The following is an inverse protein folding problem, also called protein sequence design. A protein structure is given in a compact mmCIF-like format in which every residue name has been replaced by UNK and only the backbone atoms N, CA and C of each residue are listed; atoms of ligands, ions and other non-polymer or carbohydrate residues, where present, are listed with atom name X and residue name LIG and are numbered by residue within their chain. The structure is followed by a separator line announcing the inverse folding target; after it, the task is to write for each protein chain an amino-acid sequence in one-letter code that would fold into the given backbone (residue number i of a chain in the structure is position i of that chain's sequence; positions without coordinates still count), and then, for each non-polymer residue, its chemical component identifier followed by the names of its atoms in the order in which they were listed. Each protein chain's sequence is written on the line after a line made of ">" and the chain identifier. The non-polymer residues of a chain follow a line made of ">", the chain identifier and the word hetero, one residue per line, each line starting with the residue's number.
data_IF_781118257842
#
_entry.id   IF_781118257842
#
_cell.length_a   1.000
_cell.length_b   1.000
_cell.length_c   1.000
_cell.angle_alpha   90.00
_cell.angle_beta   90.00
_cell.angle_gamma   90.00
#
_symmetry.space_group_name_H-M   'P 1'
#
loop_
_entity.id
_entity.type
_entity.pdbx_description
1 polymer ?
#
# COMPACT_ATOMS: atom_id res chain seq x y z
N UNK A 1 -69.62 -65.78 62.59
CA UNK A 1 -70.57 -67.02 62.21
C UNK A 1 -70.66 -67.61 61.13
N UNK A 2 -71.14 -66.35 60.05
CA UNK A 2 -71.15 -67.18 58.51
C UNK A 2 -69.84 -67.21 58.03
N UNK A 3 -68.80 -67.27 58.10
CA UNK A 3 -67.67 -67.28 57.79
C UNK A 3 -67.49 -68.80 57.93
N UNK A 4 -67.53 -69.05 59.72
CA UNK A 4 -67.44 -70.64 59.94
C UNK A 4 -67.87 -71.33 59.26
N UNK A 5 -69.83 -71.43 59.52
CA UNK A 5 -70.47 -72.36 58.63
C UNK A 5 -70.34 -72.33 57.83
N UNK A 6 -69.97 -71.66 56.03
CA UNK A 6 -69.54 -71.93 55.34
C UNK A 6 -68.17 -72.65 55.25
N UNK A 7 -66.91 -72.16 55.82
CA UNK A 7 -65.95 -73.13 55.91
C UNK A 7 -66.17 -75.20 56.27
N UNK A 8 -66.75 -74.83 57.50
CA UNK A 8 -67.28 -76.38 58.10
C UNK A 8 -68.34 -77.00 56.67
N UNK A 9 -68.81 -76.45 55.81
CA UNK A 9 -69.62 -76.67 55.26
C UNK A 9 -68.90 -77.43 53.58
N UNK A 10 -67.95 -76.31 53.52
CA UNK A 10 -66.89 -76.79 52.36
C UNK A 10 -66.18 -77.92 53.11
N UNK A 11 -65.79 -78.24 54.11
CA UNK A 11 -64.82 -79.55 54.69
C UNK A 11 -65.42 -80.86 54.96
N UNK A 12 -67.29 -80.71 55.02
CA UNK A 12 -67.69 -81.69 54.67
C UNK A 12 -68.45 -82.77 53.62
N UNK A 13 -67.75 -82.49 52.80
CA UNK A 13 -67.64 -83.41 51.23
C UNK A 13 -67.27 -82.51 50.38
N UNK A 14 -65.74 -82.99 49.04
CA UNK A 14 -65.47 -82.51 48.18
C UNK A 14 -65.94 -82.21 47.29
N UNK A 15 -67.39 -82.80 47.10
CA UNK A 15 -69.00 -82.10 46.74
C UNK A 15 -68.94 -80.56 46.60
N UNK A 16 -68.87 -80.31 48.19
CA UNK A 16 -69.31 -79.62 48.12
C UNK A 16 -67.89 -78.23 48.25
N UNK A 17 -66.92 -78.92 47.96
CA UNK A 17 -65.48 -78.25 47.82
C UNK A 17 -65.52 -77.22 46.55
N UNK A 18 -66.24 -78.60 45.76
CA UNK A 18 -66.21 -78.28 43.86
C UNK A 18 -67.69 -77.01 43.68
N UNK A 19 -68.64 -77.02 44.38
CA UNK A 19 -69.41 -76.13 44.37
C UNK A 19 -69.20 -74.50 44.75
N UNK A 20 -68.07 -74.77 45.76
CA UNK A 20 -67.87 -73.06 46.33
C UNK A 20 -66.54 -73.29 45.37
N UNK A 21 -66.10 -73.70 45.10
CA UNK A 21 -64.94 -73.32 43.73
C UNK A 21 -65.58 -72.46 42.78
N UNK A 22 -66.86 -73.42 42.40
CA UNK A 22 -67.89 -73.00 41.08
C UNK A 22 -68.13 -71.17 41.43
N UNK A 23 -68.79 -71.57 42.70
CA UNK A 23 -69.44 -69.96 42.77
C UNK A 23 -68.76 -69.43 43.13
N UNK A 24 -67.37 -69.44 43.65
CA UNK A 24 -66.12 -68.40 43.42
C UNK A 24 -65.71 -68.19 42.25
N UNK A 25 -65.86 -68.72 41.28
CA UNK A 25 -65.61 -68.84 40.08
C UNK A 25 -66.25 -67.85 39.13
N UNK A 26 -67.65 -68.30 39.41
CA UNK A 26 -68.69 -67.23 38.61
C UNK A 26 -68.90 -65.59 39.43
N UNK A 27 -68.50 -65.66 40.68
CA UNK A 27 -68.62 -64.32 41.30
C UNK A 27 -66.95 -63.60 40.46
N UNK A 28 -66.19 -64.24 40.73
CA UNK A 28 -64.90 -63.40 40.20
C UNK A 28 -64.99 -63.37 38.70
N UNK A 29 -65.74 -64.03 37.97
CA UNK A 29 -66.34 -64.00 36.68
C UNK A 29 -66.99 -63.17 36.42
N UNK A 30 -68.03 -62.88 37.29
CA UNK A 30 -68.87 -61.42 36.71
C UNK A 30 -68.27 -60.25 37.38
N UNK A 31 -67.49 -60.08 38.74
CA UNK A 31 -66.96 -58.99 38.51
C UNK A 31 -66.15 -58.62 37.56
N UNK A 32 -64.78 -59.36 36.72
CA UNK A 32 -64.34 -59.03 35.78
C UNK A 32 -65.45 -58.58 34.33
N UNK A 33 -66.31 -59.06 34.41
CA UNK A 33 -67.44 -58.58 33.29
C UNK A 33 -68.06 -57.49 33.66
N UNK A 34 -68.39 -57.31 34.84
CA UNK A 34 -69.11 -55.88 35.39
C UNK A 34 -67.72 -54.64 35.60
N UNK A 35 -66.59 -54.90 35.70
CA UNK A 35 -65.13 -54.23 35.95
C UNK A 35 -65.25 -53.60 33.65
N UNK A 36 -65.02 -54.69 33.16
CA UNK A 36 -65.24 -54.51 31.30
C UNK A 36 -66.26 -53.34 30.73
N UNK A 37 -67.23 -53.80 31.10
CA UNK A 37 -68.61 -53.26 31.15
C UNK A 37 -68.95 -51.71 31.87
N UNK A 38 -67.84 -51.71 32.24
CA UNK A 38 -67.79 -50.21 33.12
C UNK A 38 -66.61 -49.66 31.84
N UNK A 39 -65.77 -50.36 31.49
CA UNK A 39 -64.60 -49.66 30.46
C UNK A 39 -65.69 -48.78 28.96
N UNK A 40 -65.95 -48.21 28.61
CA UNK A 40 -66.39 -47.32 27.46
C UNK A 40 -65.21 -47.23 26.26
N UNK A 41 -65.19 -48.39 25.51
CA UNK A 41 -64.21 -48.62 24.66
C UNK A 41 -64.03 -47.56 23.05
N UNK A 42 -65.34 -46.79 23.33
CA UNK A 42 -65.43 -44.88 22.27
C UNK A 42 -64.61 -44.00 23.09
N UNK A 43 -64.42 -43.80 24.78
CA UNK A 43 -63.57 -42.81 25.28
C UNK A 43 -62.66 -43.47 25.80
N UNK A 44 -61.85 -44.31 25.27
CA UNK A 44 -60.84 -45.05 25.48
C UNK A 44 -59.73 -44.87 24.19
N UNK A 45 -60.69 -44.95 23.24
CA UNK A 45 -59.96 -44.71 22.03
C UNK A 45 -60.27 -43.41 21.80
N UNK A 46 -61.19 -42.14 22.10
CA UNK A 46 -60.85 -40.81 21.80
C UNK A 46 -59.63 -40.49 23.06
N UNK A 47 -59.41 -40.86 23.73
CA UNK A 47 -58.42 -40.25 24.54
C UNK A 47 -56.63 -40.81 24.25
N UNK A 48 -56.83 -41.97 23.68
CA UNK A 48 -56.42 -42.10 22.60
C UNK A 48 -55.50 -41.66 21.04
N UNK A 49 -56.83 -41.61 20.64
CA UNK A 49 -56.78 -40.47 19.20
C UNK A 49 -55.99 -38.79 19.76
N UNK A 50 -56.73 -38.31 20.67
CA UNK A 50 -55.74 -37.73 21.17
C UNK A 50 -54.49 -37.07 21.78
N UNK A 51 -54.00 -38.36 22.21
CA UNK A 51 -52.22 -38.75 22.87
C UNK A 51 -51.67 -38.83 21.39
N UNK A 52 -52.61 -39.09 20.39
CA UNK A 52 -51.62 -39.48 19.12
C UNK A 52 -51.56 -38.35 18.20
N UNK A 53 -52.89 -37.30 18.31
CA UNK A 53 -53.44 -36.04 17.44
C UNK A 53 -52.37 -35.29 18.03
N UNK A 54 -51.46 -34.93 18.83
CA UNK A 54 -50.55 -34.39 18.66
C UNK A 54 -49.49 -34.46 18.30
N UNK A 55 -49.96 -34.28 16.70
CA UNK A 55 -48.90 -33.76 15.57
C UNK A 55 -47.78 -32.64 16.44
N UNK A 56 -46.79 -32.79 16.88
CA UNK A 56 -46.31 -31.83 16.87
C UNK A 56 -46.19 -30.69 15.25
N UNK A 57 -46.76 -29.67 15.68
CA UNK A 57 -46.58 -28.78 14.51
C UNK A 57 -45.55 -28.34 14.83
N UNK A 58 -44.67 -28.74 13.40
CA UNK A 58 -43.78 -28.23 13.40
C UNK A 58 -43.36 -26.68 12.82
N UNK A 59 -43.00 -25.55 14.03
CA UNK A 59 -43.56 -23.93 14.00
C UNK A 59 -42.96 -23.54 12.62
N UNK A 60 -42.73 -23.74 11.63
CA UNK A 60 -42.09 -23.58 10.17
C UNK A 60 -41.63 -22.43 10.29
N UNK A 61 -41.71 -21.32 11.23
CA UNK A 61 -41.78 -19.81 11.44
C UNK A 61 -40.37 -20.05 12.66
N UNK A 62 -40.21 -21.20 13.24
CA UNK A 62 -38.75 -21.33 14.00
C UNK A 62 -37.88 -21.85 13.35
N UNK A 63 -38.18 -22.99 11.69
CA UNK A 63 -37.67 -23.22 11.02
C UNK A 63 -36.63 -22.61 10.44
N UNK A 64 -37.46 -21.56 9.72
CA UNK A 64 -37.21 -20.51 9.00
C UNK A 64 -35.97 -19.69 9.88
N UNK A 65 -36.42 -19.37 10.96
CA UNK A 65 -35.17 -18.60 11.55
C UNK A 65 -34.00 -19.40 11.70
N UNK A 66 -33.96 -20.32 12.27
CA UNK A 66 -32.64 -21.66 12.15
C UNK A 66 -32.31 -21.42 10.79
N UNK A 67 -33.04 -21.59 9.46
CA UNK A 67 -32.24 -21.45 8.39
C UNK A 67 -31.89 -20.18 7.97
N UNK A 68 -32.54 -19.16 8.33
CA UNK A 68 -32.12 -17.56 8.11
C UNK A 68 -30.64 -17.66 8.57
N UNK A 69 -30.87 -17.92 10.06
CA UNK A 69 -29.36 -17.51 10.79
C UNK A 69 -28.29 -18.91 9.74
N UNK A 70 -28.56 -20.07 9.45
CA UNK A 70 -27.29 -20.38 9.20
C UNK A 70 -26.46 -20.00 7.64
N UNK A 71 -27.63 -19.72 6.94
CA UNK A 71 -27.01 -18.82 5.72
C UNK A 71 -27.11 -16.85 5.65
N UNK A 72 -27.61 -16.52 7.32
CA UNK A 72 -27.10 -15.18 7.20
C UNK A 72 -25.32 -15.37 7.99
N UNK A 73 -25.45 -15.89 8.79
CA UNK A 73 -23.84 -15.73 9.39
C UNK A 73 -22.68 -15.71 8.21
N UNK A 74 -22.43 -16.92 7.35
CA UNK A 74 -21.61 -16.90 6.60
C UNK A 74 -21.86 -16.00 5.22
N UNK A 75 -22.83 -15.14 5.25
CA UNK A 75 -22.93 -14.20 4.38
C UNK A 75 -22.23 -12.57 4.90
N UNK A 76 -22.96 -12.76 6.40
CA UNK A 76 -22.70 -11.41 7.25
C UNK A 76 -21.04 -11.27 7.25
N UNK A 77 -20.19 -12.84 7.50
CA UNK A 77 -19.16 -12.96 7.46
C UNK A 77 -17.75 -12.79 6.15
N UNK A 78 -19.09 -13.23 5.22
CA UNK A 78 -18.10 -12.61 3.77
C UNK A 78 -18.33 -11.01 3.54
N UNK A 79 -19.00 -11.01 3.72
CA UNK A 79 -19.68 -9.70 3.82
C UNK A 79 -18.37 -8.39 4.68
N UNK A 80 -18.09 -9.02 5.88
CA UNK A 80 -17.15 -8.23 6.87
C UNK A 80 -15.83 -8.60 6.06
N UNK A 81 -15.76 -9.70 5.71
CA UNK A 81 -14.33 -9.77 5.44
C UNK A 81 -13.82 -9.18 3.91
N UNK A 82 -14.71 -8.92 3.12
CA UNK A 82 -15.04 -8.69 2.04
C UNK A 82 -14.33 -6.82 1.86
N UNK A 83 -15.50 -6.35 3.20
CA UNK A 83 -15.48 -4.69 3.50
C UNK A 83 -13.73 -4.95 4.28
N UNK A 84 -13.67 -5.12 4.90
CA UNK A 84 -12.46 -5.40 5.64
C UNK A 84 -11.13 -5.61 5.30
N UNK A 85 -11.36 -6.67 3.86
CA UNK A 85 -10.25 -6.77 3.05
C UNK A 85 -10.15 -5.93 2.00
N UNK A 86 -11.14 -5.11 1.32
CA UNK A 86 -10.81 -3.56 0.27
C UNK A 86 -9.84 -3.32 0.62
N UNK A 87 -9.11 -2.98 1.60
CA UNK A 87 -8.20 -1.75 1.97
C UNK A 87 -7.06 -2.56 1.31
N UNK A 88 -6.51 -3.01 0.78
CA UNK A 88 -5.69 -4.06 0.16
C UNK A 88 -5.31 -3.76 -1.52
N UNK A 89 -5.81 -2.23 -1.58
CA UNK A 89 -5.36 -1.96 -2.89
C UNK A 89 -4.43 -0.83 -3.10
N UNK A 90 -3.33 -0.99 -1.81
CA UNK A 90 -2.13 -0.50 -1.97
C UNK A 90 -1.16 -0.37 -2.73
N UNK A 91 -1.00 -1.37 -3.81
CA UNK A 91 0.04 -1.70 -4.45
C UNK A 91 -0.39 -1.37 -5.73
N UNK A 92 -0.95 -0.68 -6.09
CA UNK A 92 -0.99 0.34 -7.55
C UNK A 92 0.33 1.62 -7.97
N UNK A 93 0.92 1.34 -8.02
CA UNK A 93 2.24 2.61 -8.35
C UNK A 93 2.03 3.02 -9.64
N UNK A 94 2.41 4.26 -9.96
CA UNK A 94 2.42 5.19 -11.63
C UNK A 94 3.73 5.24 -11.31
N UNK A 95 4.43 5.18 -12.22
CA UNK A 95 5.89 5.01 -12.98
C UNK A 95 5.84 5.94 -13.84
N UNK A 96 6.70 6.93 -13.50
CA UNK A 96 6.86 8.25 -15.04
C UNK A 96 8.21 8.02 -15.27
N UNK A 97 8.84 8.64 -16.25
CA UNK A 97 9.90 8.61 -16.87
C UNK A 97 10.47 9.89 -17.77
N UNK A 98 11.35 10.53 -17.41
CA UNK A 98 11.72 11.53 -18.39
C UNK A 98 12.38 10.99 -19.42
N UNK A 99 12.48 11.37 -20.72
CA UNK A 99 13.27 10.71 -21.79
C UNK A 99 14.63 11.75 -21.97
N UNK A 100 15.60 10.90 -21.70
CA UNK A 100 16.91 11.78 -22.41
C UNK A 100 16.64 13.25 -23.38
N UNK A 101 17.15 14.33 -21.99
CA UNK A 101 17.28 15.63 -22.85
C UNK A 101 15.72 16.34 -22.79
N UNK A 102 14.60 15.59 -22.19
CA UNK A 102 13.51 16.02 -21.84
C UNK A 102 13.30 16.57 -20.28
N UNK A 103 12.10 17.11 -20.12
CA UNK A 103 11.57 17.61 -18.94
C UNK A 103 10.06 16.84 -19.16
N UNK A 104 9.46 16.70 -17.72
CA UNK A 104 8.32 15.88 -17.75
C UNK A 104 7.84 16.80 -16.30
N UNK A 105 6.72 17.36 -16.93
CA UNK A 105 5.90 18.10 -15.39
C UNK A 105 4.78 16.95 -15.35
N UNK A 106 4.33 16.54 -13.90
CA UNK A 106 3.06 16.21 -13.65
C UNK A 106 2.67 16.62 -11.91
N UNK A 107 1.22 15.91 -11.99
CA UNK A 107 1.04 16.73 -10.79
C UNK A 107 0.18 14.91 -10.20
N UNK A 108 0.70 15.21 -8.84
CA UNK A 108 0.49 14.16 -7.85
C UNK A 108 -1.03 13.86 -7.45
N UNK A 109 -1.52 12.71 -6.63
CA UNK A 109 -3.03 12.83 -6.26
C UNK A 109 -3.38 14.18 -4.69
N UNK A 110 -2.27 14.46 -4.44
CA UNK A 110 -2.36 14.98 -3.18
C UNK A 110 -1.87 16.48 -3.76
N UNK A 111 -2.16 17.13 -5.19
CA UNK A 111 -1.98 17.94 -5.75
C UNK A 111 -0.80 18.71 -5.67
N UNK A 112 0.59 18.10 -5.10
CA UNK A 112 1.54 17.72 -5.45
C UNK A 112 2.38 18.24 -6.90
N UNK A 113 2.82 19.15 -7.12
CA UNK A 113 3.40 19.19 -8.58
C UNK A 113 5.10 19.03 -8.08
N UNK A 114 5.28 17.60 -9.94
CA UNK A 114 6.66 17.41 -9.83
C UNK A 114 7.24 18.04 -10.99
N UNK A 115 8.24 18.79 -11.23
CA UNK A 115 9.40 18.77 -12.83
C UNK A 115 10.20 17.53 -12.79
N UNK A 116 10.38 16.64 -13.73
CA UNK A 116 11.75 15.19 -13.60
C UNK A 116 12.52 15.98 -14.92
N UNK A 117 13.54 16.27 -14.86
CA UNK A 117 14.60 16.34 -14.98
C UNK A 117 15.07 15.42 -16.67
N UNK A 118 15.61 15.51 -17.47
CA UNK A 118 16.31 14.58 -18.07
C UNK A 118 16.49 13.53 -18.03
N UNK A 119 16.36 12.10 -18.33
CA UNK A 119 16.60 10.76 -17.76
C UNK A 119 16.45 10.65 -16.24
N UNK A 120 15.23 11.12 -15.82
CA UNK A 120 14.91 10.80 -13.96
C UNK A 120 13.35 9.76 -14.31
N UNK A 121 13.40 9.39 -13.42
CA UNK A 121 11.95 8.31 -13.19
C UNK A 121 11.33 8.45 -11.22
N UNK A 122 10.60 8.57 -11.95
CA UNK A 122 9.57 8.88 -10.40
C UNK A 122 8.40 7.94 -10.09
N UNK A 123 8.62 7.58 -8.95
CA UNK A 123 7.58 6.29 -8.40
C UNK A 123 6.61 6.68 -7.60
N UNK A 124 5.20 6.49 -7.39
CA UNK A 124 4.43 7.23 -6.44
C UNK A 124 3.10 6.41 -6.47
N UNK A 125 2.38 5.88 -5.25
CA UNK A 125 0.90 5.24 -5.38
C UNK A 125 0.20 6.09 -5.55
N UNK A 126 -1.04 5.11 -6.42
CA UNK A 126 -2.20 5.88 -7.47
C UNK A 126 -3.03 7.13 -6.27
N UNK A 127 -3.47 6.63 -4.87
CA UNK A 127 -3.48 7.35 -4.04
C UNK A 127 -2.45 7.20 -2.72
N UNK A 128 -2.20 8.45 -2.06
CA UNK A 128 -1.59 8.38 -0.90
C UNK A 128 -2.41 8.35 0.49
N UNK A 129 -2.23 6.74 0.93
CA UNK A 129 -3.33 6.34 2.10
C UNK A 129 -2.58 6.39 3.19
N UNK A 130 -2.50 6.41 4.34
CA UNK A 130 -1.89 6.05 5.57
C UNK A 130 -1.03 7.85 6.39
N UNK A 131 -0.50 7.52 6.88
CA UNK A 131 0.12 8.43 7.28
C UNK A 131 1.22 9.29 6.83
N UNK A 132 2.11 8.55 5.71
CA UNK A 132 2.87 9.42 4.51
C UNK A 132 2.59 9.54 3.06
N UNK A 133 3.26 10.38 2.93
CA UNK A 133 2.86 10.86 0.88
C UNK A 133 4.23 10.34 0.94
N UNK A 134 4.54 9.46 0.23
CA UNK A 134 6.25 8.70 0.05
C UNK A 134 6.12 8.37 -1.68
N UNK A 135 7.29 8.52 -1.86
CA UNK A 135 7.07 8.89 -3.71
C UNK A 135 9.61 8.55 -3.82
N UNK A 136 9.39 7.84 -5.04
CA UNK A 136 10.51 7.51 -5.01
C UNK A 136 11.30 8.13 -6.41
N UNK A 137 12.15 8.59 -6.32
CA UNK A 137 13.23 9.30 -6.97
C UNK A 137 14.59 8.67 -7.65
N UNK A 138 14.42 8.53 -8.54
CA UNK A 138 16.26 8.67 -9.74
C UNK A 138 16.52 9.96 -10.81
N UNK A 139 17.18 10.41 -10.21
CA UNK A 139 17.91 11.29 -11.20
C UNK A 139 16.97 12.83 -10.58
N UNK A 140 17.11 13.86 -11.30
CA UNK A 140 16.80 14.95 -10.55
C UNK A 140 15.38 15.25 -10.88
N UNK A 141 14.94 16.12 -9.64
CA UNK A 141 13.16 16.72 -9.86
C UNK A 141 12.92 17.86 -8.99
N UNK A 142 12.68 18.78 -9.02
CA UNK A 142 12.11 19.95 -8.75
C UNK A 142 10.49 19.59 -8.18
N UNK A 143 10.40 19.98 -7.10
CA UNK A 143 8.94 19.28 -6.33
C UNK A 143 8.31 20.75 -6.04
N UNK A 144 7.18 21.29 -5.81
CA UNK A 144 6.06 21.75 -5.33
C UNK A 144 5.47 21.06 -4.68
N UNK A 145 5.28 20.91 -3.05
CA UNK A 145 4.68 19.79 -2.12
C UNK A 145 3.84 20.40 -1.80
N UNK A 146 2.61 20.45 -2.43
CA UNK A 146 0.71 20.57 -1.42
C UNK A 146 0.94 20.56 -0.15
N UNK A 147 1.06 22.03 0.77
CA UNK A 147 0.62 21.79 2.13
C UNK A 147 -0.48 20.94 2.60
N UNK A 148 -0.15 19.65 3.22
CA UNK A 148 -1.34 18.82 4.15
C UNK A 148 -1.10 18.84 5.38
N UNK A 149 -2.35 19.48 6.32
CA UNK A 149 -2.12 19.21 7.84
C UNK A 149 -1.73 17.97 8.28
N UNK A 150 -0.77 17.73 8.42
CA UNK A 150 -0.51 16.21 9.54
C UNK A 150 0.50 15.31 8.40
N UNK A 151 0.17 14.53 7.20
CA UNK A 151 1.00 13.98 6.46
C UNK A 151 2.23 14.59 5.73
N UNK A 152 3.13 13.83 6.10
CA UNK A 152 4.46 13.62 6.04
C UNK A 152 4.85 13.64 4.41
N UNK A 153 5.55 14.58 3.39
CA UNK A 153 5.82 14.03 2.29
C UNK A 153 7.13 13.85 1.82
N UNK A 154 7.60 12.36 1.22
CA UNK A 154 8.77 11.57 2.05
C UNK A 154 9.16 11.63 0.62
N UNK A 155 10.55 11.73 0.21
CA UNK A 155 10.98 11.47 -1.30
C UNK A 155 12.31 10.46 -0.97
N UNK A 156 12.31 9.43 -1.37
CA UNK A 156 13.59 8.09 -1.22
C UNK A 156 14.09 8.31 -2.61
N UNK A 157 15.42 8.92 -2.26
CA UNK A 157 16.38 8.53 -3.77
C UNK A 157 17.34 7.44 -3.87
N UNK A 158 16.68 6.30 -2.79
CA UNK A 158 17.73 5.14 -2.66
C UNK A 158 18.70 5.39 -1.16
N UNK A 159 19.64 4.30 -1.60
CA UNK A 159 20.90 4.73 -1.01
C UNK A 159 20.56 4.90 0.73
N UNK A 160 19.38 4.40 1.21
CA UNK A 160 19.54 5.12 2.71
C UNK A 160 19.38 6.67 2.92
N UNK A 161 19.00 7.50 1.78
CA UNK A 161 18.76 8.85 1.88
C UNK A 161 17.09 8.50 1.27
N UNK A 162 16.85 9.63 2.05
CA UNK A 162 15.22 10.28 2.34
C UNK A 162 15.20 11.83 3.12
N UNK A 163 14.36 12.58 2.31
CA UNK A 163 13.87 13.72 2.59
C UNK A 163 12.64 13.91 2.56
N UNK A 164 12.15 14.60 4.17
CA UNK A 164 10.98 14.38 4.67
C UNK A 164 10.60 15.99 4.79
N UNK A 165 9.61 16.86 4.16
CA UNK A 165 8.72 17.38 4.11
C UNK A 165 7.34 17.98 4.41
N UNK A 166 6.58 19.05 4.51
CA UNK A 166 5.09 19.53 5.42
C UNK A 166 4.66 20.04 4.04
N UNK A 167 5.45 20.73 3.44
CA UNK A 167 4.78 21.80 2.05
C UNK A 167 5.86 23.03 1.91
N UNK A 168 6.65 22.20 1.24
CA UNK A 168 7.99 22.79 0.18
C UNK A 168 8.12 23.25 -0.92
N UNK A 169 9.44 24.04 -1.46
CA UNK A 169 9.27 23.94 -2.60
C UNK A 169 11.13 23.65 -2.28
N UNK A 170 11.22 22.35 -3.01
CA UNK A 170 12.49 22.20 -3.49
C UNK A 170 13.30 21.27 -4.44
N UNK A 171 14.53 21.05 -4.89
CA UNK A 171 15.01 20.29 -5.83
C UNK A 171 15.71 19.62 -5.27
N UNK A 172 16.11 18.11 -5.41
CA UNK A 172 16.84 16.93 -5.53
C UNK A 172 17.64 16.41 -6.55
N UNK A 173 18.59 16.47 -6.64
CA UNK A 173 19.14 15.77 -7.68
C UNK A 173 20.02 14.66 -7.33
N UNK A 174 19.73 13.43 -7.58
CA UNK A 174 19.87 11.96 -7.11
C UNK A 174 20.25 10.76 -8.08
N UNK A 175 20.91 11.49 -9.13
CA UNK A 175 21.38 10.53 -9.67
C UNK A 175 21.96 9.38 -10.00
N UNK A 176 22.34 8.09 -10.60
CA UNK A 176 22.04 6.83 -10.03
C UNK A 176 23.91 6.74 -9.81
N UNK A 177 24.07 7.54 -11.24
CA UNK A 177 25.69 7.77 -11.91
C UNK A 177 26.26 8.54 -11.02
N UNK A 178 26.00 9.55 -10.24
CA UNK A 178 26.47 10.38 -9.36
C UNK A 178 27.16 10.32 -8.18
N UNK A 179 28.14 10.34 -7.89
CA UNK A 179 29.20 10.17 -6.53
C UNK A 179 28.71 11.40 -5.21
N UNK A 180 27.26 11.65 -5.77
CA UNK A 180 26.43 12.40 -4.71
C UNK A 180 25.19 12.41 -4.78
N UNK A 181 24.11 12.88 -3.69
CA UNK A 181 23.64 13.37 -3.64
C UNK A 181 23.08 14.55 -3.11
N UNK A 182 22.33 15.89 -4.04
CA UNK A 182 22.57 17.11 -3.96
C UNK A 182 20.79 17.22 -3.12
N UNK A 183 20.46 18.47 -2.34
CA UNK A 183 18.98 18.98 -2.15
C UNK A 183 19.06 20.28 -2.14
N UNK A 184 18.31 21.09 -3.10
CA UNK A 184 18.61 22.70 -2.24
C UNK A 184 17.16 23.26 -2.62
N UNK A 185 17.04 23.86 -1.04
CA UNK A 185 15.47 24.36 -0.53
C UNK A 185 15.16 25.34 -1.36
N UNK A 186 14.29 26.34 -1.59
CA UNK A 186 13.70 27.20 -2.09
C UNK A 186 12.65 27.52 -1.14
N UNK A 187 12.26 26.73 -0.68
CA UNK A 187 10.95 27.94 0.53
C UNK A 187 10.49 26.25 1.45
N UNK A 188 10.06 26.96 2.71
CA UNK A 188 9.15 25.45 3.23
C UNK A 188 10.88 25.24 4.59
N UNK A 189 10.64 23.71 4.94
CA UNK A 189 11.57 23.24 5.50
C UNK A 189 11.68 22.02 4.84
N UNK A 190 12.53 21.51 4.62
CA UNK A 190 13.04 19.66 4.45
C UNK A 190 14.07 19.57 5.57
N UNK A 191 14.02 18.17 5.98
CA UNK A 191 14.49 17.11 6.54
C UNK A 191 15.69 16.27 6.08
N UNK A 192 16.94 16.50 5.57
CA UNK A 192 17.73 15.37 4.77
C UNK A 192 18.13 14.41 5.56
N UNK A 193 17.34 13.04 5.70
CA UNK A 193 18.14 11.61 6.15
C UNK A 193 18.92 10.96 5.57
N UNK A 194 19.99 11.04 6.56
CA UNK A 194 20.81 10.49 5.83
C UNK A 194 21.68 8.85 6.67
N UNK A 195 22.57 8.30 5.86
CA UNK A 195 23.84 7.50 6.64
C UNK A 195 24.95 8.12 6.81
N UNK A 196 25.90 8.56 7.94
CA UNK A 196 27.14 8.96 8.36
C UNK A 196 27.68 7.93 9.27
N UNK A 197 28.78 7.28 8.86
CA UNK A 197 29.76 6.10 9.78
C UNK A 197 28.80 4.89 10.50
N UNK A 198 27.70 4.56 9.44
CA UNK A 198 26.67 3.55 9.85
C UNK A 198 25.95 4.08 10.98
N UNK A 199 25.02 5.04 11.25
CA UNK A 199 24.34 5.73 12.03
C UNK A 199 23.30 7.15 11.40
N UNK A 200 22.18 6.51 11.56
CA UNK A 200 21.57 7.77 11.19
C UNK A 200 21.46 8.80 11.26
N UNK A 201 21.66 10.15 10.46
CA UNK A 201 21.89 11.24 10.74
C UNK A 201 20.61 12.17 10.11
N UNK A 202 20.19 12.87 10.85
CA UNK A 202 19.05 13.99 10.11
C UNK A 202 19.98 15.66 9.82
N UNK A 203 19.38 16.17 9.19
CA UNK A 203 19.98 17.54 9.01
C UNK A 203 18.67 18.74 7.96
N UNK A 204 18.52 19.43 8.94
CA UNK A 204 17.46 20.32 9.15
C UNK A 204 17.72 21.40 7.92
N UNK A 205 17.46 21.92 6.89
CA UNK A 205 17.44 22.62 5.84
C UNK A 205 16.72 23.72 5.99
N UNK A 206 17.16 25.18 5.81
CA UNK A 206 16.67 25.90 5.41
C UNK A 206 16.72 26.59 4.28
N UNK A 207 15.45 27.47 3.71
CA UNK A 207 15.69 28.20 2.72
C UNK A 207 17.09 29.11 2.13
N UNK A 208 17.17 28.78 0.59
CA UNK A 208 18.64 29.43 0.57
C UNK A 208 19.86 28.13 0.22
N UNK A 209 19.10 27.15 0.81
CA UNK A 209 20.90 26.46 1.31
C UNK A 209 20.40 25.40 0.72
N UNK A 210 21.75 24.66 0.21
CA UNK A 210 22.09 23.34 -0.69
C UNK A 210 23.29 22.44 0.39
N UNK A 211 22.44 21.19 0.36
CA UNK A 211 23.02 20.10 0.93
C UNK A 211 23.56 19.01 -0.08
N UNK A 212 24.61 18.65 0.08
CA UNK A 212 25.68 17.63 -0.64
C UNK A 212 26.18 16.87 -0.15
N UNK A 213 25.92 16.19 0.10
CA UNK A 213 26.15 14.66 0.73
C UNK A 213 26.69 13.78 -0.80
N UNK A 214 28.10 13.24 -0.38
CA UNK A 214 28.91 12.16 -1.03
C UNK A 214 28.72 10.93 -0.63
N UNK A 215 28.70 9.92 -1.71
CA UNK A 215 28.10 8.71 -1.25
C UNK A 215 29.22 7.69 -0.71
N UNK A 216 30.38 8.18 -1.16
CA UNK A 216 31.95 7.79 -0.79
C UNK A 216 32.00 7.68 0.16
N UNK A 217 32.17 8.74 1.35
CA UNK A 217 32.83 8.69 2.60
C UNK A 217 31.76 9.40 3.63
N UNK A 218 30.71 9.14 2.70
CA UNK A 218 29.23 9.91 4.39
C UNK A 218 29.19 11.33 4.80
N UNK A 219 29.63 11.57 3.40
CA UNK A 219 30.19 13.32 4.03
C UNK A 219 29.10 14.41 3.42
N UNK A 220 28.50 15.14 4.54
CA UNK A 220 27.40 15.73 4.15
C UNK A 220 28.25 17.20 4.40
N UNK A 221 28.07 18.53 3.56
CA UNK A 221 28.45 19.61 3.22
C UNK A 221 27.06 20.16 2.94
N UNK A 222 26.80 21.70 3.95
CA UNK A 222 25.88 22.76 3.87
C UNK A 222 26.42 23.66 3.47
N UNK A 223 25.71 24.14 2.59
CA UNK A 223 26.46 25.57 1.88
C UNK A 223 25.18 26.54 1.77
N UNK A 224 25.08 27.69 1.20
CA UNK A 224 24.02 28.87 0.68
C UNK A 224 24.44 29.02 -0.37
N UNK A 225 23.69 28.85 -1.43
CA UNK A 225 23.85 29.04 -2.66
C UNK A 225 22.96 29.66 -3.83
N UNK A 226 23.42 29.76 -4.86
CA UNK A 226 22.33 30.88 -5.80
C UNK A 226 20.91 29.84 -6.37
N UNK A 227 20.10 29.84 -5.58
CA UNK A 227 18.79 29.08 -6.14
C UNK A 227 18.34 28.84 -7.36
N UNK A 228 18.44 30.33 -7.96
CA UNK A 228 18.15 30.13 -9.52
C UNK A 228 19.10 29.53 -10.17
N UNK A 229 20.04 28.94 -9.98
CA UNK A 229 21.01 28.04 -11.24
C UNK A 229 20.65 26.99 -10.87
N UNK A 230 20.47 26.37 -9.20
CA UNK A 230 20.19 25.08 -9.25
C UNK A 230 18.53 24.14 -9.82
N UNK A 231 17.54 25.31 -10.23
CA UNK A 231 16.20 25.30 -10.24
C UNK A 231 15.89 26.23 -11.98
N UNK A 232 17.11 26.67 -12.73
CA UNK A 232 16.48 27.17 -13.85
C UNK A 232 16.21 26.85 -14.82
N UNK A 233 16.65 24.55 -15.35
CA UNK A 233 16.50 23.94 -15.90
C UNK A 233 15.11 23.81 -15.93
N UNK A 234 14.16 23.81 -14.88
CA UNK A 234 12.63 23.82 -15.26
C UNK A 234 11.89 24.70 -15.81
N UNK A 235 12.51 25.58 -16.68
CA UNK A 235 11.86 27.04 -17.32
C UNK A 235 12.81 26.61 -18.43
N UNK A 236 14.00 25.73 -18.74
CA UNK A 236 14.73 25.61 -20.22
C UNK A 236 15.74 26.96 -19.88
N UNK A 237 16.22 27.42 -18.34
CA UNK A 237 17.48 28.13 -18.52
C UNK A 237 18.55 27.37 -17.98
N UNK A 238 19.29 27.73 -18.17
CA UNK A 238 20.90 26.89 -17.60
C UNK A 238 21.70 28.74 -17.22
N UNK A 239 21.90 28.41 -15.78
CA UNK A 239 22.15 29.10 -15.10
C UNK A 239 23.48 29.35 -14.22
N UNK A 240 24.76 29.95 -14.77
CA UNK A 240 26.31 29.67 -14.22
C UNK A 240 26.29 30.68 -13.50
N UNK A 241 27.25 30.31 -12.29
CA UNK A 241 27.88 31.70 -11.64
C UNK A 241 28.93 31.11 -10.42
N UNK A 242 30.03 31.64 -11.38
CA UNK A 242 31.16 31.53 -11.00
C UNK A 242 31.31 29.56 -11.35
N UNK A 243 30.99 29.17 -11.72
CA UNK A 243 30.33 27.42 -11.64
C UNK A 243 31.81 26.66 -12.03
N UNK A 244 32.67 25.87 -11.82
CA UNK A 244 33.70 25.17 -12.35
C UNK A 244 33.32 24.52 -13.58
N UNK A 245 34.06 24.55 -14.62
CA UNK A 245 33.91 23.40 -15.45
C UNK A 245 33.28 22.41 -15.34
N UNK A 246 34.04 21.71 -14.45
CA UNK A 246 33.54 20.14 -14.71
C UNK A 246 32.45 20.02 -14.32
N UNK A 247 31.24 21.16 -13.33
CA UNK A 247 30.05 20.86 -12.90
C UNK A 247 29.22 21.62 -14.04
N UNK A 248 29.92 22.57 -15.14
CA UNK A 248 28.98 23.35 -16.09
C UNK A 248 28.79 22.37 -17.02
N UNK A 249 30.07 21.62 -17.43
CA UNK A 249 29.76 20.15 -18.17
C UNK A 249 28.92 19.25 -17.87
N UNK A 250 28.78 18.85 -17.08
CA UNK A 250 27.77 17.89 -16.12
C UNK A 250 26.56 18.77 -16.25
N UNK A 251 26.19 19.56 -16.07
CA UNK A 251 24.75 20.20 -16.69
C UNK A 251 24.58 20.09 -17.76
N UNK A 252 25.47 20.19 -19.12
CA UNK A 252 25.28 19.92 -20.39
C UNK A 252 24.68 19.02 -20.47
N UNK A 253 25.56 17.60 -19.83
CA UNK A 253 25.50 16.36 -20.24
C UNK A 253 24.42 15.87 -19.87
N UNK A 254 23.71 16.29 -19.06
CA UNK A 254 22.31 15.84 -18.12
C UNK A 254 21.16 16.29 -19.13
N UNK A 255 21.45 17.89 -19.32
CA UNK A 255 20.18 18.66 -20.59
C UNK A 255 20.36 18.10 -21.64
N UNK A 256 21.72 17.33 -22.58
CA UNK A 256 21.40 17.54 -24.03
C UNK A 256 21.88 15.96 -24.14
N UNK A 257 22.04 15.12 -23.34
CA UNK A 257 22.30 13.35 -23.20
C UNK A 257 23.29 13.31 -24.06
N UNK A 258 24.48 14.22 -23.83
CA UNK A 258 25.95 13.88 -24.23
C UNK A 258 27.04 13.65 -23.08
N UNK A 259 27.96 12.83 -23.29
CA UNK A 259 29.22 12.44 -22.51
C UNK A 259 30.76 13.67 -23.03
N UNK A 260 31.03 14.51 -21.47
CA UNK A 260 31.90 15.09 -21.89
C UNK A 260 33.63 14.58 -20.93
N UNK A 261 34.49 14.73 -21.91
CA UNK A 261 36.03 14.27 -21.52
C UNK A 261 37.01 15.38 -21.91
N UNK A 262 37.33 15.67 -20.01
CA UNK A 262 38.30 16.85 -19.95
C UNK A 262 39.15 15.97 -20.45
N UNK A 263 40.13 16.36 -21.79
CA UNK A 263 41.31 15.85 -21.87
C UNK A 263 42.56 16.59 -21.14
N UNK A 264 42.65 17.48 -20.79
CA UNK A 264 43.63 18.58 -20.40
C UNK A 264 42.70 19.00 -18.45
N UNK A 265 44.03 18.06 -17.77
CA UNK A 265 43.23 19.10 -16.75
C UNK A 265 43.64 20.05 -15.87
N UNK A 266 44.35 21.22 -16.51
CA UNK A 266 44.29 22.49 -16.32
C UNK A 266 42.64 23.06 -16.81
N UNK A 267 42.05 22.61 -17.37
CA UNK A 267 40.71 23.49 -17.64
C UNK A 267 39.91 23.29 -16.60
N UNK A 268 39.98 22.09 -15.56
CA UNK A 268 38.81 22.04 -13.97
C UNK A 268 39.26 23.24 -13.41
N UNK A 269 40.38 23.78 -13.71
CA UNK A 269 40.74 25.84 -12.57
C UNK A 269 39.56 26.82 -13.20
N UNK A 270 38.89 26.53 -14.66
CA UNK A 270 38.16 27.47 -15.03
C UNK A 270 36.39 27.65 -14.55
N UNK A 271 36.39 28.47 -14.46
CA UNK A 271 34.82 28.99 -13.66
C UNK A 271 33.89 29.88 -15.21
N UNK A 272 33.19 29.12 -15.12
CA UNK A 272 31.78 29.77 -15.95
C UNK A 272 30.63 31.15 -15.50
N UNK A 273 30.76 32.00 -16.07
CA UNK A 273 29.23 32.87 -15.65
C UNK A 273 28.78 33.14 -16.41
N UNK A 274 27.25 33.06 -16.38
CA UNK A 274 26.40 33.27 -17.90
C UNK A 274 25.12 32.58 -17.74
N UNK A 275 24.28 33.18 -18.53
CA UNK A 275 22.93 32.80 -18.35
C UNK A 275 22.72 32.50 -19.70
N UNK A 276 22.06 30.88 -20.64
CA UNK A 276 21.73 30.60 -21.68
C UNK A 276 20.33 30.26 -21.49
N UNK A 277 19.53 30.79 -22.51
CA UNK A 277 18.44 30.31 -22.33
C UNK A 277 17.35 29.82 -23.58
N UNK A 278 16.92 28.94 -23.80
CA UNK A 278 16.13 27.37 -24.67
C UNK A 278 17.98 27.38 -25.87
N UNK A 279 18.81 27.49 -25.35
CA UNK A 279 20.53 27.67 -26.52
C UNK A 279 20.58 26.32 -26.99
N UNK A 280 21.00 25.48 -27.93
CA UNK A 280 21.29 24.91 -28.64
C UNK A 280 23.01 24.38 -27.95
N UNK A 281 23.37 22.97 -27.65
CA UNK A 281 24.32 22.53 -26.96
C UNK A 281 25.99 23.47 -27.81
N UNK A 282 25.69 23.25 -29.63
CA UNK A 282 26.69 24.16 -30.19
C UNK A 282 27.09 24.88 -30.09
N UNK A 283 25.99 26.05 -29.25
CA UNK A 283 26.22 27.45 -29.50
C UNK A 283 26.46 27.84 -28.20
N UNK A 284 26.35 26.80 -27.04
CA UNK A 284 27.00 26.88 -25.40
C UNK A 284 28.48 26.68 -25.45
N UNK A 285 28.85 25.10 -26.31
CA UNK A 285 30.30 25.42 -26.31
C UNK A 285 31.20 26.66 -27.07
N UNK A 286 30.38 27.06 -28.16
CA UNK A 286 31.26 28.11 -28.71
C UNK A 286 31.31 29.33 -28.21
N UNK A 287 30.40 29.70 -26.98
CA UNK A 287 30.44 30.44 -25.84
C UNK A 287 31.73 30.42 -24.71
N UNK A 288 31.64 29.11 -24.38
CA UNK A 288 32.81 28.55 -23.58
C UNK A 288 33.91 29.00 -24.26
N UNK A 289 33.97 28.70 -25.89
CA UNK A 289 35.30 28.62 -26.81
C UNK A 289 35.67 30.31 -26.49
N UNK A 290 35.06 30.85 -26.80
CA UNK A 290 34.94 32.58 -26.73
C UNK A 290 35.52 32.96 -25.27
N UNK A 291 34.91 32.74 -24.63
CA UNK A 291 35.15 33.25 -23.16
C UNK A 291 36.24 32.52 -22.53
N UNK A 292 37.06 31.66 -23.18
CA UNK A 292 37.99 30.50 -21.93
C UNK A 292 38.93 30.44 -23.38
N UNK A 293 39.11 30.20 -24.24
CA UNK A 293 39.70 29.56 -25.13
C UNK A 293 39.40 27.98 -25.38
N UNK A 294 38.81 27.63 -24.27
CA UNK A 294 38.18 26.33 -24.64
C UNK A 294 38.12 25.78 -25.39
N UNK A 295 38.87 24.41 -26.26
CA UNK A 295 38.01 23.78 -27.57
C UNK A 295 37.27 22.37 -27.75
N UNK A 296 37.30 22.27 -28.35
CA UNK A 296 36.13 20.81 -27.97
C UNK A 296 35.89 19.87 -29.45
N UNK A 297 35.84 18.88 -30.02
CA UNK A 297 35.26 18.04 -30.90
C UNK A 297 34.47 16.70 -30.52
N UNK A 298 33.67 16.67 -31.54
CA UNK A 298 32.52 15.29 -31.50
C UNK A 298 33.30 14.40 -31.82
N UNK A 299 33.51 13.26 -30.61
CA UNK A 299 33.91 11.94 -31.17
C UNK A 299 32.49 11.33 -31.90
N UNK A 300 33.06 10.91 -33.16
CA UNK A 300 32.20 9.77 -33.96
C UNK A 300 31.69 8.32 -32.78
N UNK A 301 30.56 8.33 -32.50
CA UNK A 301 29.68 6.85 -32.23
C UNK A 301 30.19 5.69 -32.72
N UNK A 302 30.41 5.10 -32.46
CA UNK A 302 31.05 4.03 -32.92
C UNK A 302 30.02 3.06 -32.65
N UNK A 303 29.78 2.69 -34.20
CA UNK A 303 28.65 1.82 -34.59
C UNK A 303 28.66 0.80 -34.03
N UNK A 304 28.25 -0.08 -33.48
CA UNK A 304 28.41 -1.50 -33.17
C UNK A 304 26.65 -2.21 -33.49
N UNK A 305 26.85 -2.81 -34.32
CA UNK A 305 25.85 -3.96 -34.87
C UNK A 305 24.46 -2.92 -35.49
N UNK A 306 24.58 -1.79 -35.61
CA UNK A 306 23.75 -0.77 -36.45
C UNK A 306 22.70 -0.14 -35.74
N UNK A 307 22.78 -0.30 -34.14
CA UNK A 307 22.13 0.23 -33.25
C UNK A 307 23.20 1.92 -32.73
N UNK A 308 23.33 2.61 -32.52
CA UNK A 308 23.57 3.53 -31.92
C UNK A 308 23.12 3.83 -30.71
N UNK A 309 23.75 2.95 -29.61
CA UNK A 309 24.09 2.51 -28.03
C UNK A 309 24.69 3.36 -27.01
N UNK A 310 25.22 4.56 -27.52
CA UNK A 310 26.31 5.15 -27.01
C UNK A 310 25.90 6.80 -27.07
N UNK A 311 26.17 7.54 -25.98
CA UNK A 311 26.11 8.77 -25.50
C UNK A 311 26.79 9.45 -26.90
N UNK A 312 26.65 10.22 -27.56
CA UNK A 312 27.35 11.50 -28.34
C UNK A 312 28.58 11.73 -27.10
N UNK A 313 29.85 11.22 -27.63
CA UNK A 313 31.12 11.92 -26.36
C UNK A 313 31.55 13.61 -26.92
N UNK A 314 32.15 14.50 -26.34
CA UNK A 314 32.39 15.50 -26.15
C UNK A 314 33.34 15.44 -25.55
N UNK A 315 34.56 15.56 -26.35
CA UNK A 315 36.19 16.06 -25.79
C UNK A 315 36.59 17.27 -25.53
N UNK A 316 36.80 17.89 -24.41
CA UNK A 316 37.23 19.04 -24.06
C UNK A 316 38.65 19.62 -24.01
N UNK A 317 39.47 20.32 -24.37
CA UNK A 317 40.94 20.35 -24.71
C UNK A 317 41.15 21.46 -24.85
#
# INVERSE_FOLDING_TARGET
>A
KEKEEVENWISLSEENRKIAKQICYIHHVTDIIDTVKQIDPKQALVKLDKRLSKKKKINWWEWGIRAAAVLFIPLFLSFFYFVFNQDKNYDRYVEIRSNPGMMTKVELPDGTWVWLNSASYLKYPVSFEGEYRKVELLGEAYFSVQKDNGRKFLVDVGKGIELEVLGTEFNVDAYPDDKFVAATLVTGRVKFHCQQKGREATYSMQPGQKVIYNLLDEKLLCTTTFVESDIAWKSGRIIYRDTPLEDALRTLSKRFDVEFRIVNPLLKKYCFTGTFINQRLDKILEHFKIASGVRYRYLESALDNGVVKQKTIIEIY
#
